data_IF_943221190731
#
_entry.id   IF_943221190731
#
_cell.length_a   1.000
_cell.length_b   1.000
_cell.length_c   1.000
_cell.angle_alpha   90.00
_cell.angle_beta   90.00
_cell.angle_gamma   90.00
#
_symmetry.space_group_name_H-M   'P 1'
#
loop_
_entity.id
_entity.type
_entity.pdbx_description
1 polymer ?
#
# COMPACT_ATOMS: atom_id res chain seq x y z
N UNK A 1 19.58 -4.59 9.10
CA UNK A 1 19.23 -3.00 9.98
C UNK A 1 18.91 -2.31 8.74
N UNK A 2 19.56 -2.06 7.55
CA UNK A 2 19.86 -1.38 6.72
C UNK A 2 17.98 -1.11 6.17
N UNK A 3 16.97 -1.94 5.92
CA UNK A 3 15.96 -1.62 5.79
C UNK A 3 14.88 -1.21 6.67
N UNK A 4 15.30 -1.15 8.02
CA UNK A 4 14.71 -0.29 9.13
C UNK A 4 15.22 1.25 9.61
N UNK A 5 16.68 1.40 9.07
CA UNK A 5 16.91 2.50 8.92
C UNK A 5 16.79 3.23 7.84
N UNK A 6 16.18 3.11 6.89
CA UNK A 6 15.59 3.59 5.08
C UNK A 6 14.20 4.07 5.88
N UNK A 7 13.32 3.16 6.44
CA UNK A 7 12.32 3.05 6.43
C UNK A 7 12.13 4.27 7.62
N UNK A 8 12.53 3.93 9.55
CA UNK A 8 12.53 5.33 10.02
C UNK A 8 12.74 6.67 9.24
N UNK A 9 13.90 6.14 8.48
CA UNK A 9 14.77 7.67 7.45
C UNK A 9 13.37 8.07 7.11
N UNK A 10 12.62 7.30 6.19
CA UNK A 10 11.31 7.86 4.92
C UNK A 10 10.20 8.66 5.94
N UNK A 11 9.91 7.59 7.18
CA UNK A 11 9.09 7.95 8.21
C UNK A 11 9.30 9.75 8.58
N UNK A 12 10.55 9.85 8.73
CA UNK A 12 10.53 10.94 9.55
C UNK A 12 10.48 12.19 8.71
N UNK A 13 10.99 11.84 7.30
CA UNK A 13 10.89 12.99 6.11
C UNK A 13 9.51 12.94 5.76
N UNK A 14 8.91 12.05 5.52
CA UNK A 14 7.21 11.57 5.34
C UNK A 14 6.61 12.71 6.29
N UNK A 15 6.54 12.68 7.60
CA UNK A 15 6.40 13.62 8.87
C UNK A 15 6.79 15.19 8.62
N UNK A 16 8.28 15.47 8.14
CA UNK A 16 8.10 16.50 7.93
C UNK A 16 7.57 17.04 6.70
N UNK A 17 7.64 16.64 5.60
CA UNK A 17 6.63 16.88 4.85
C UNK A 17 5.04 16.94 4.95
N UNK A 18 4.28 16.34 5.74
CA UNK A 18 3.15 16.11 5.77
C UNK A 18 2.64 17.38 6.60
N UNK A 19 3.40 17.70 7.57
CA UNK A 19 3.30 18.42 8.54
C UNK A 19 4.09 20.19 7.86
N UNK A 20 4.84 20.37 6.66
CA UNK A 20 4.65 21.75 5.83
C UNK A 20 3.58 21.68 4.67
N UNK A 21 3.24 20.46 4.26
CA UNK A 21 2.04 20.60 3.64
C UNK A 21 0.58 20.94 4.18
N UNK A 22 0.55 20.22 5.21
CA UNK A 22 -0.57 20.94 6.10
C UNK A 22 -1.10 22.32 6.38
N UNK A 23 0.24 22.69 7.27
CA UNK A 23 0.59 23.97 7.17
C UNK A 23 0.31 25.15 6.13
N UNK A 24 0.74 24.90 4.70
CA UNK A 24 0.62 25.35 3.66
C UNK A 24 -0.10 25.37 3.22
N UNK A 25 -0.91 24.06 2.81
CA UNK A 25 -1.58 23.90 1.68
C UNK A 25 -3.56 23.16 2.81
N UNK A 26 -3.27 23.28 3.76
CA UNK A 26 -4.41 22.27 4.72
C UNK A 26 -4.52 20.98 4.31
N UNK A 27 -4.00 20.83 3.05
CA UNK A 27 -4.01 19.10 3.45
C UNK A 27 -3.06 17.80 3.87
N UNK A 28 -3.70 17.11 4.86
CA UNK A 28 -3.05 15.98 5.73
C UNK A 28 -3.17 15.00 4.66
N UNK A 29 -1.75 14.59 4.67
CA UNK A 29 -1.57 13.23 3.65
C UNK A 29 -1.74 12.42 4.81
N UNK A 30 -2.95 11.75 4.53
CA UNK A 30 -2.72 10.46 5.03
C UNK A 30 -2.31 9.48 5.85
N UNK A 31 -1.76 10.44 6.91
CA UNK A 31 -1.31 9.68 8.37
C UNK A 31 0.06 10.08 8.81
N UNK A 32 0.56 10.28 9.83
CA UNK A 32 1.77 11.01 10.27
C UNK A 32 3.01 9.89 9.86
N UNK A 33 2.36 8.90 9.53
CA UNK A 33 3.89 7.86 8.60
C UNK A 33 3.31 7.00 7.50
N UNK A 34 2.37 7.26 6.75
CA UNK A 34 1.34 6.74 5.75
C UNK A 34 2.73 6.99 4.27
N UNK A 35 2.68 8.57 4.27
CA UNK A 35 3.34 9.27 3.07
C UNK A 35 5.10 9.02 2.95
N UNK A 36 5.58 8.26 4.18
CA UNK A 36 6.70 7.68 4.39
C UNK A 36 6.98 6.21 3.93
N UNK A 37 6.12 5.52 3.85
CA UNK A 37 6.08 4.12 3.61
C UNK A 37 5.62 3.64 2.00
N UNK A 38 4.29 4.84 1.56
CA UNK A 38 4.19 5.19 0.20
C UNK A 38 4.94 5.62 -0.29
N UNK A 39 5.85 6.33 -0.22
CA UNK A 39 7.31 6.72 -0.99
C UNK A 39 7.93 5.66 -1.76
N UNK A 40 8.37 4.75 -0.35
CA UNK A 40 9.15 3.30 -0.49
C UNK A 40 8.91 2.93 -1.39
N UNK A 41 7.58 2.61 -1.81
CA UNK A 41 6.94 1.58 -2.27
C UNK A 41 6.46 2.32 -3.90
N UNK A 42 6.79 3.39 -4.24
CA UNK A 42 6.53 3.93 -5.56
C UNK A 42 6.98 4.20 -6.64
N UNK A 43 7.95 2.69 -6.62
CA UNK A 43 8.52 1.43 -7.77
C UNK A 43 7.71 0.57 -7.80
N UNK A 44 6.64 -0.12 -6.99
CA UNK A 44 6.08 -1.30 -7.25
C UNK A 44 4.52 -0.42 -6.79
N UNK A 45 3.98 -0.09 -8.08
CA UNK A 45 2.56 0.36 -8.17
C UNK A 45 1.66 -1.31 -7.91
N UNK A 46 1.61 -2.05 -7.55
CA UNK A 46 0.51 -2.83 -7.71
C UNK A 46 0.50 -3.09 -6.21
N UNK A 47 1.48 -3.17 -5.63
CA UNK A 47 1.22 -3.05 -4.05
C UNK A 47 0.69 -1.99 -3.32
N UNK A 48 1.39 -1.21 -4.00
CA UNK A 48 0.58 0.62 -3.48
C UNK A 48 -0.79 0.06 -3.78
N UNK A 49 -1.47 -0.36 -4.99
CA UNK A 49 -2.92 -0.35 -5.66
C UNK A 49 -3.42 -1.05 -4.66
N UNK A 50 -2.97 -2.31 -4.58
CA UNK A 50 -3.93 -3.23 -3.14
C UNK A 50 -3.99 -2.54 -2.03
N UNK A 51 -3.11 -1.84 -1.25
CA UNK A 51 -3.07 -1.39 0.27
C UNK A 51 -3.95 -0.38 -0.16
N UNK A 52 -3.98 0.72 -1.36
CA UNK A 52 -5.28 1.77 -1.05
C UNK A 52 -6.90 1.41 -1.18
N UNK A 53 -6.40 -0.20 -2.32
CA UNK A 53 -7.99 -0.98 -2.16
C UNK A 53 -8.28 -1.08 -1.31
N UNK A 54 -7.42 -2.55 -0.21
CA UNK A 54 -7.90 -2.56 1.20
C UNK A 54 -8.33 -1.47 1.93
N UNK A 55 -7.44 0.01 2.01
CA UNK A 55 -7.82 0.72 2.98
C UNK A 55 -9.60 1.54 1.95
N UNK A 56 -9.88 1.58 0.88
CA UNK A 56 -10.52 1.74 0.39
C UNK A 56 -12.40 0.85 1.20
N UNK A 57 -12.06 -0.63 0.90
CA UNK A 57 -12.73 -1.29 1.48
C UNK A 57 -13.00 -1.17 2.87
N UNK A 58 -12.24 -1.00 3.82
CA UNK A 58 -11.97 -0.78 5.41
C UNK A 58 -12.97 0.18 5.48
N UNK A 59 -12.41 1.64 4.75
CA UNK A 59 -12.91 2.73 4.95
C UNK A 59 -14.83 2.19 4.62
N UNK A 60 -15.20 1.73 3.38
CA UNK A 60 -16.28 1.51 3.48
C UNK A 60 -17.11 0.95 4.34
N UNK A 61 -16.49 -0.31 4.16
CA UNK A 61 -17.51 -1.37 5.51
C UNK A 61 -17.37 -0.39 6.95
N UNK A 62 -16.65 0.33 7.46
CA UNK A 62 -16.81 0.92 8.47
C UNK A 62 -17.52 2.17 8.27
N UNK A 63 -17.70 2.67 7.54
CA UNK A 63 -19.02 4.22 7.29
C UNK A 63 -20.00 3.63 7.20
N UNK A 64 -20.64 2.02 6.62
CA UNK A 64 -21.80 1.43 6.95
C UNK A 64 -22.16 0.72 8.15
N UNK A 65 -21.25 0.50 8.45
CA UNK A 65 -21.31 -0.06 9.96
C UNK A 65 -21.37 1.08 11.01
N UNK A 66 -20.93 1.96 11.01
CA UNK A 66 -21.00 3.25 11.69
C UNK A 66 -22.50 4.16 11.28
N UNK A 67 -23.07 3.73 10.26
CA UNK A 67 -24.58 3.96 9.58
C UNK A 67 -25.60 3.48 10.56
N UNK A 68 -25.09 1.86 10.87
CA UNK A 68 -25.99 1.82 11.67
C UNK A 68 -26.01 1.12 12.81
N UNK A 69 -25.28 1.60 13.44
CA UNK A 69 -24.23 1.58 14.80
C UNK A 69 -23.73 3.25 15.32
N UNK A 70 -24.31 3.44 16.25
CA UNK A 70 -23.74 5.03 16.58
C UNK A 70 -22.83 5.07 17.53
N UNK A 71 -21.69 4.91 16.35
CA UNK A 71 -20.28 4.94 16.47
C UNK A 71 -19.70 6.49 16.71
N UNK A 72 -19.13 6.92 17.08
CA UNK A 72 -18.54 8.58 17.04
C UNK A 72 -17.50 8.62 17.86
N UNK A 73 -16.32 9.43 16.96
CA UNK A 73 -15.12 9.97 17.91
C UNK A 73 -14.22 8.71 17.98
N UNK A 74 -13.08 8.59 19.19
CA UNK A 74 -11.94 8.05 19.56
C UNK A 74 -12.65 6.71 19.24
N UNK A 75 -13.70 6.20 19.10
CA UNK A 75 -14.00 4.09 18.78
C UNK A 75 -14.19 3.92 17.49
N UNK A 76 -14.59 5.30 16.75
CA UNK A 76 -14.87 5.00 15.19
C UNK A 76 -13.06 4.90 14.87
N UNK A 77 -11.84 5.61 15.27
CA UNK A 77 -10.32 5.20 15.01
C UNK A 77 -10.01 4.15 15.27
N UNK A 78 -10.26 3.42 16.22
CA UNK A 78 -10.15 2.01 16.56
C UNK A 78 -10.49 1.00 15.91
N UNK A 79 -11.96 1.22 15.29
CA UNK A 79 -12.49 0.64 14.87
C UNK A 79 -11.72 0.28 12.80
N UNK A 80 -11.55 1.72 12.81
CA UNK A 80 -10.91 1.90 11.40
C UNK A 80 -9.43 0.96 10.99
N UNK A 81 -8.09 1.15 12.39
CA UNK A 81 -7.20 0.38 12.52
C UNK A 81 -7.90 -1.26 12.58
N UNK A 82 -8.71 -1.73 13.59
CA UNK A 82 -9.17 -3.24 13.35
C UNK A 82 -9.56 -3.47 12.27
N UNK A 83 -10.31 -3.12 11.63
CA UNK A 83 -11.10 -3.07 10.09
C UNK A 83 -10.02 -3.33 9.71
N UNK A 84 -9.29 -2.21 9.16
CA UNK A 84 -8.31 -2.06 8.87
C UNK A 84 -7.02 -3.45 8.47
N UNK A 85 -6.62 -3.54 9.60
CA UNK A 85 -5.60 -5.02 9.58
C UNK A 85 -6.63 -6.48 9.29
N UNK A 86 -7.61 -6.33 9.68
CA UNK A 86 -8.47 -7.66 9.34
C UNK A 86 -8.43 -7.83 7.81
N UNK A 87 -9.17 -6.60 6.86
CA UNK A 87 -9.31 -6.40 6.00
C UNK A 87 -7.72 -6.85 4.79
N UNK A 88 -7.08 -6.16 5.56
CA UNK A 88 -5.86 -6.32 4.91
C UNK A 88 -5.00 -7.65 4.89
N UNK A 89 -5.22 -8.36 6.14
CA UNK A 89 -5.04 -10.01 5.86
C UNK A 89 -5.75 -11.05 5.34
N UNK A 90 -6.94 -10.33 5.17
CA UNK A 90 -8.00 -11.37 4.50
C UNK A 90 -7.97 -10.99 2.81
N UNK A 91 -7.26 -9.93 2.71
CA UNK A 91 -6.94 -9.56 1.27
C UNK A 91 -5.31 -10.45 0.63
N UNK A 92 -4.73 -10.36 1.69
CA UNK A 92 -3.24 -11.05 1.22
C UNK A 92 -3.71 -13.33 1.47
N UNK A 93 -4.53 -13.41 1.90
CA UNK A 93 -4.80 -14.57 2.10
C UNK A 93 -5.56 -14.97 1.06
N UNK A 94 -6.71 -14.11 0.15
CA UNK A 94 -7.64 -14.26 -0.88
C UNK A 94 -6.52 -13.91 -1.97
N UNK A 95 -5.77 -12.97 -2.30
CA UNK A 95 -4.71 -13.11 -3.02
C UNK A 95 -3.63 -14.12 -3.28
N UNK A 96 -3.32 -14.90 -2.30
CA UNK A 96 -2.08 -16.01 -2.36
C UNK A 96 -3.35 -17.45 -2.89
N UNK A 97 -4.35 -16.96 -2.35
CA UNK A 97 -5.71 -18.20 -2.70
C UNK A 97 -5.67 -17.86 -4.44
N UNK A 98 -6.09 -16.84 -4.97
CA UNK A 98 -6.42 -17.13 -5.89
C UNK A 98 -5.49 -17.35 -7.18
N UNK A 99 -3.92 -16.92 -6.60
CA UNK A 99 -3.14 -17.52 -7.31
C UNK A 99 -2.87 -18.91 -7.48
N UNK A 100 -2.91 -19.29 -6.86
CA UNK A 100 -3.02 -20.87 -6.25
C UNK A 100 -3.92 -21.74 -7.26
N UNK A 101 -5.15 -21.04 -7.25
CA UNK A 101 -6.15 -21.45 -8.00
C UNK A 101 -5.97 -21.46 -9.52
N UNK A 102 -5.44 -20.20 -9.98
CA UNK A 102 -4.95 -19.64 -11.33
C UNK A 102 -4.35 -20.74 -12.03
N UNK A 103 -2.92 -21.00 -11.17
CA UNK A 103 -1.61 -21.99 -11.28
C UNK A 103 -2.44 -23.74 -12.14
N UNK A 104 -3.33 -23.87 -10.78
CA UNK A 104 -3.79 -25.18 -11.23
C UNK A 104 -4.80 -25.25 -12.21
N UNK A 105 -5.16 -24.40 -13.01
CA UNK A 105 -5.89 -23.83 -14.72
C UNK A 105 -4.83 -24.09 -15.35
N UNK A 106 -3.94 -23.49 -14.93
CA UNK A 106 -2.82 -23.66 -16.18
C UNK A 106 -2.48 -25.24 -16.12
N UNK A 107 -2.34 -25.59 -14.92
CA UNK A 107 -1.23 -27.48 -15.68
C UNK A 107 -2.15 -28.69 -15.77
N UNK A 108 -3.67 -27.72 -16.05
CA UNK A 108 -5.01 -28.66 -16.56
C UNK A 108 -5.06 -28.50 -17.57
N UNK A 109 -5.18 -27.16 -18.39
CA UNK A 109 -5.33 -26.74 -19.52
C UNK A 109 -4.15 -26.95 -20.65
N UNK A 110 -3.57 -27.84 -21.42
CA UNK A 110 -2.22 -28.21 -21.95
C UNK A 110 -2.99 -28.06 -23.30
N UNK A 111 -3.01 -27.15 -23.91
CA UNK A 111 -2.77 -26.95 -25.54
C UNK A 111 -2.17 -26.00 -26.06
N UNK A 112 -1.43 -26.24 -27.06
CA UNK A 112 -0.11 -25.93 -26.96
C UNK A 112 -0.53 -24.12 -28.26
N UNK A 113 -1.29 -23.16 -28.12
CA UNK A 113 -1.57 -22.31 -28.77
C UNK A 113 -1.82 -21.19 -27.65
N UNK A 114 -1.71 -21.21 -26.42
CA UNK A 114 -1.80 -20.09 -26.08
C UNK A 114 -0.33 -19.51 -24.93
N UNK A 115 0.87 -19.66 -25.21
CA UNK A 115 2.12 -19.49 -25.03
C UNK A 115 2.65 -18.35 -25.09
N UNK A 116 2.11 -17.08 -26.02
CA UNK A 116 2.10 -16.00 -25.46
C UNK A 116 1.29 -14.78 -24.83
N UNK A 117 -0.08 -15.04 -24.42
CA UNK A 117 -0.98 -14.91 -23.85
C UNK A 117 -0.91 -14.73 -22.27
N UNK A 118 -0.40 -16.11 -22.07
CA UNK A 118 -0.14 -16.74 -21.27
C UNK A 118 1.62 -16.41 -20.15
N UNK A 119 2.40 -15.82 -21.01
CA UNK A 119 3.49 -15.15 -20.42
C UNK A 119 3.14 -13.29 -19.97
N UNK A 120 2.50 -12.77 -20.18
CA UNK A 120 2.04 -11.54 -19.82
C UNK A 120 1.08 -12.28 -18.46
N UNK A 121 -0.14 -12.99 -18.72
CA UNK A 121 -0.88 -13.44 -17.59
C UNK A 121 0.41 -13.84 -16.31
N UNK A 122 1.25 -14.75 -16.68
CA UNK A 122 2.02 -15.23 -15.90
C UNK A 122 2.85 -14.49 -15.41
N UNK A 123 3.01 -12.95 -15.71
CA UNK A 123 4.17 -12.23 -15.47
C UNK A 123 3.14 -11.01 -14.37
N UNK A 124 1.78 -11.05 -14.86
CA UNK A 124 1.31 -10.17 -13.66
C UNK A 124 1.20 -11.02 -12.66
N UNK A 125 0.80 -12.50 -12.86
CA UNK A 125 0.77 -13.44 -11.36
C UNK A 125 1.65 -13.61 -10.84
N UNK A 126 3.04 -13.45 -11.57
CA UNK A 126 4.04 -13.76 -10.21
C UNK A 126 4.14 -11.98 -9.81
N UNK A 127 3.79 -10.60 -10.17
CA UNK A 127 3.46 -9.75 -9.49
C UNK A 127 2.77 -9.42 -8.20
N UNK A 128 1.81 -10.30 -8.31
CA UNK A 128 0.34 -10.30 -7.24
C UNK A 128 1.19 -11.54 -6.12
N UNK A 129 1.71 -12.32 -6.36
CA UNK A 129 2.40 -12.86 -5.56
C UNK A 129 3.65 -12.19 -4.67
N UNK A 130 4.56 -11.63 -4.91
CA UNK A 130 5.30 -11.02 -5.05
C UNK A 130 4.78 -9.64 -3.84
N UNK A 131 3.62 -8.83 -4.63
CA UNK A 131 2.71 -8.13 -3.85
C UNK A 131 1.96 -8.25 -2.56
N UNK A 132 3.23 -7.60 -1.39
CA UNK A 132 2.54 -8.31 -0.03
C UNK A 132 1.71 -6.60 0.67
N UNK A 133 0.54 -6.93 1.49
CA UNK A 133 0.13 -6.07 1.66
C UNK A 133 1.33 -5.14 2.34
N UNK A 134 1.62 -3.66 2.29
CA UNK A 134 2.72 -3.27 3.18
C UNK A 134 2.04 -2.53 3.99
N UNK A 135 2.09 -3.61 5.53
CA UNK A 135 2.24 -3.38 6.73
C UNK A 135 0.31 -3.53 7.07
N UNK A 136 -0.36 -4.42 7.83
CA UNK A 136 -1.34 -4.70 8.39
C UNK A 136 -2.64 -3.30 8.26
N UNK A 137 -1.53 -2.21 9.50
CA UNK A 137 -2.38 -1.32 9.74
C UNK A 137 -2.45 -0.13 8.53
N UNK A 138 -1.67 -0.23 7.94
CA UNK A 138 -1.18 1.07 6.97
C UNK A 138 -3.03 1.37 6.10
N UNK A 139 -3.49 0.28 6.05
CA UNK A 139 -4.91 0.22 5.85
C UNK A 139 -5.48 0.88 6.33
N UNK A 140 -5.44 1.18 7.22
CA UNK A 140 -6.66 1.23 8.43
C UNK A 140 -5.84 2.86 8.82
N UNK A 141 -4.57 3.30 8.80
CA UNK A 141 -4.35 4.81 9.14
C UNK A 141 -5.19 4.97 7.71
N UNK A 142 -4.91 4.90 6.69
CA UNK A 142 -5.34 5.34 5.35
C UNK A 142 -6.86 5.58 5.63
N UNK A 143 -7.61 4.68 5.80
CA UNK A 143 -8.77 4.88 6.07
C UNK A 143 -9.45 5.70 7.35
N UNK A 144 -8.70 6.17 7.97
CA UNK A 144 -9.11 7.18 9.16
C UNK A 144 -9.22 8.56 8.37
N UNK A 145 -8.03 8.66 7.42
CA UNK A 145 -8.05 10.06 6.62
C UNK A 145 -9.25 10.46 5.76
N UNK A 146 -9.29 9.09 5.13
CA UNK A 146 -10.45 9.06 4.31
C UNK A 146 -11.78 9.55 4.71
N UNK A 147 -12.06 9.49 6.25
CA UNK A 147 -13.10 9.17 6.99
C UNK A 147 -13.46 10.75 7.56
N UNK A 148 -12.10 11.74 6.95
CA UNK A 148 -11.69 12.89 7.68
C UNK A 148 -11.95 13.87 6.95
N UNK A 149 -11.26 13.59 5.76
CA UNK A 149 -11.06 14.71 4.77
C UNK A 149 -10.98 14.50 3.65
N UNK A 150 -11.77 13.20 3.28
CA UNK A 150 -12.06 12.83 1.99
C UNK A 150 -11.26 11.91 1.40
N UNK A 151 -11.84 11.11 0.04
CA UNK A 151 -11.11 10.31 -0.13
C UNK A 151 -9.99 10.84 -1.35
N UNK A 152 -10.81 11.49 -1.97
CA UNK A 152 -10.11 12.33 -2.98
C UNK A 152 -8.81 13.33 -2.63
N UNK A 153 -9.35 14.15 -2.00
CA UNK A 153 -8.07 14.98 -0.98
C UNK A 153 -7.06 14.45 -0.19
N UNK A 154 -7.41 13.14 0.39
CA UNK A 154 -6.18 12.04 1.01
C UNK A 154 -5.71 11.55 -0.23
N UNK A 155 -6.02 11.29 -1.25
CA UNK A 155 -5.27 10.54 -2.50
C UNK A 155 -4.30 11.45 -3.16
N UNK A 156 -4.96 12.67 -3.42
CA UNK A 156 -4.05 13.91 -4.27
C UNK A 156 -2.63 14.30 -2.74
N UNK A 157 -3.18 14.22 -1.50
CA UNK A 157 -2.28 14.89 -0.63
C UNK A 157 -1.39 13.92 -0.34
N UNK A 158 -1.28 12.23 -0.47
CA UNK A 158 -0.58 11.08 -0.49
C UNK A 158 0.33 11.09 -1.40
N UNK A 159 -0.52 11.44 -2.58
CA UNK A 159 0.68 11.27 -3.97
C UNK A 159 1.46 12.65 -3.59
N UNK A 160 1.27 13.82 -3.62
CA UNK A 160 2.14 14.65 -4.06
C UNK A 160 3.26 14.55 -2.76
N UNK A 161 2.88 14.34 -1.20
CA UNK A 161 3.33 14.33 -0.23
C UNK A 161 4.86 12.98 -0.29
N UNK A 162 3.81 11.84 -0.45
CA UNK A 162 4.75 10.33 -1.21
C UNK A 162 5.97 10.96 -2.03
N UNK A 163 5.47 11.57 -3.51
CA UNK A 163 6.91 11.86 -4.34
C UNK A 163 7.86 12.96 -3.68
N UNK A 164 7.16 14.47 -2.73
CA UNK A 164 8.48 14.80 -2.29
C UNK A 164 9.10 14.37 -1.30
N UNK A 165 8.94 13.27 -0.59
CA UNK A 165 9.62 12.26 0.25
C UNK A 165 10.51 11.41 -0.79
N UNK A 166 10.13 11.09 -1.62
CA UNK A 166 10.94 10.28 -2.16
C UNK A 166 12.04 11.17 -3.05
N UNK A 167 11.74 12.09 -3.62
CA UNK A 167 12.94 13.07 -4.28
C UNK A 167 13.15 13.11 -2.86
N UNK A 168 12.93 13.87 -1.95
CA UNK A 168 14.11 13.84 -0.49
C UNK A 168 15.08 12.60 -0.45
N UNK A 169 14.45 11.67 -0.30
CA UNK A 169 15.28 10.64 -0.25
C UNK A 169 16.39 10.56 -1.23
N UNK A 170 16.29 10.18 -2.65
CA UNK A 170 16.78 10.60 -3.79
C UNK A 170 18.37 11.68 -3.51
N UNK A 171 17.46 12.83 -2.88
CA UNK A 171 18.95 13.68 -2.54
C UNK A 171 19.56 12.89 -1.29
N UNK A 172 18.74 12.90 -0.25
CA UNK A 172 19.62 12.18 0.72
C UNK A 172 20.62 11.21 1.46
N UNK A 173 19.79 10.16 0.70
CA UNK A 173 20.60 8.93 0.94
C UNK A 173 20.21 8.28 -0.37
N UNK A 174 21.05 8.28 -1.44
CA UNK A 174 20.90 7.66 -2.56
C UNK A 174 21.23 5.99 -2.64
N UNK A 175 22.05 5.96 -2.10
CA UNK A 175 22.19 4.81 -1.88
C UNK A 175 21.87 3.56 -1.18
N UNK A 176 21.48 3.72 -0.08
CA UNK A 176 20.58 3.17 0.62
C UNK A 176 19.37 2.95 0.44
N UNK A 177 18.87 3.78 -0.81
CA UNK A 177 17.63 3.67 -1.65
C UNK A 177 17.68 2.49 -2.62
N UNK A 178 18.58 2.67 -3.29
CA UNK A 178 18.97 1.82 -4.33
C UNK A 178 19.21 0.48 -4.21
N UNK A 179 19.96 0.35 -2.91
CA UNK A 179 20.12 -0.95 -2.32
C UNK A 179 18.74 -1.68 -1.76
N UNK A 180 17.65 -0.60 -1.38
CA UNK A 180 16.33 -1.21 -0.93
C UNK A 180 15.92 -1.51 -2.45
N UNK A 181 15.45 -1.19 -3.05
CA UNK A 181 15.50 -1.31 -4.93
C UNK A 181 15.96 -2.73 -5.30
N UNK A 182 16.94 -2.78 -4.94
CA UNK A 182 17.86 -3.77 -5.47
C UNK A 182 17.41 -5.39 -4.93
N UNK A 183 16.97 -5.02 -3.41
CA UNK A 183 16.62 -6.11 -2.52
C UNK A 183 14.88 -6.63 -2.86
N UNK A 184 14.24 -5.36 -3.38
CA UNK A 184 13.07 -5.61 -3.96
C UNK A 184 13.30 -6.39 -5.40
N UNK A 185 14.27 -5.97 -6.07
CA UNK A 185 13.96 -6.73 -7.08
C UNK A 185 14.72 -7.85 -7.37
N UNK A 186 15.76 -8.30 -6.21
CA UNK A 186 16.09 -9.76 -6.07
C UNK A 186 15.50 -10.40 -5.59
N UNK A 187 13.76 -9.99 -5.37
CA UNK A 187 13.06 -11.15 -4.81
C UNK A 187 12.14 -11.94 -6.19
N UNK A 188 12.37 -11.33 -6.94
CA UNK A 188 11.77 -11.72 -8.36
C UNK A 188 12.59 -13.41 -9.17
N UNK A 189 11.84 -14.63 -8.84
CA UNK A 189 12.54 -15.76 -9.30
C UNK A 189 12.61 -15.50 -10.44
N UNK A 190 13.71 -15.43 -11.37
CA UNK A 190 14.48 -15.70 -12.05
C UNK A 190 15.40 -15.43 -12.93
N UNK A 191 16.50 -15.60 -11.86
CA UNK A 191 17.92 -15.43 -11.70
C UNK A 191 18.40 -16.03 -10.90
#
# INVERSE_FOLDING_TARGET
>A
MIALNILAVAIGVGLFFTLLLTQTLGLAAGGLVVPGYVALQLTDPLSLAITLIAALITYLIVRIIASFAIIYGRRQTIIMILTGYLIAGLMDLFLGNLVNWVDLQMIAGGDNAQAQIATLESSFMMSIMESSIIGYIIPGLIAIWFDRQGVLQTLCGLAVTAVLVRLALIVIMPESLQMYEASQAFQMPGW
#
